data_IF_014104093613
#
_entry.id   IF_014104093613
#
_cell.length_a   1.000
_cell.length_b   1.000
_cell.length_c   1.000
_cell.angle_alpha   90.00
_cell.angle_beta   90.00
_cell.angle_gamma   90.00
#
_symmetry.space_group_name_H-M   'P 1'
#
loop_
_entity.id
_entity.type
_entity.pdbx_description
1 polymer ?
#
# COMPACT_ATOMS: atom_id res chain seq x y z
N UNK A 1 4.23 -8.75 6.85
CA UNK A 1 4.97 -7.76 7.56
C UNK A 1 4.24 -6.97 8.99
N UNK A 2 5.11 -6.13 9.18
CA UNK A 2 3.86 -5.12 10.20
C UNK A 2 4.48 -3.92 10.32
N UNK A 3 4.00 -2.66 9.79
CA UNK A 3 4.13 -0.71 10.23
C UNK A 3 3.59 -0.57 11.74
N UNK A 4 4.29 0.00 12.39
CA UNK A 4 4.19 0.38 13.73
C UNK A 4 3.82 1.92 13.56
N UNK A 5 3.37 1.96 13.13
CA UNK A 5 1.90 3.20 12.92
C UNK A 5 0.88 3.41 14.05
N UNK A 6 1.27 5.16 14.05
CA UNK A 6 0.45 5.51 15.29
C UNK A 6 -1.18 5.36 14.92
N UNK A 7 -1.96 5.81 15.63
CA UNK A 7 -3.32 6.46 15.87
C UNK A 7 -3.56 7.26 14.53
N UNK A 8 -2.93 8.17 14.71
CA UNK A 8 -3.48 9.61 13.65
C UNK A 8 -2.53 8.99 12.35
N UNK A 9 -1.69 8.02 12.33
CA UNK A 9 -0.72 7.67 10.93
C UNK A 9 -2.00 6.81 10.05
N UNK A 10 -2.66 5.53 11.09
CA UNK A 10 -3.48 4.62 10.63
C UNK A 10 -4.68 5.71 10.32
N UNK A 11 -5.32 6.92 10.72
CA UNK A 11 -6.35 7.19 10.04
C UNK A 11 -5.86 7.78 9.12
N UNK A 12 -4.44 8.54 8.97
CA UNK A 12 -4.66 8.82 7.66
C UNK A 12 -4.63 7.94 6.12
N UNK A 13 -3.81 6.93 6.73
CA UNK A 13 -3.84 5.92 5.50
C UNK A 13 -5.25 5.65 5.12
N UNK A 14 -6.23 5.38 6.37
CA UNK A 14 -7.23 4.97 5.73
C UNK A 14 -8.33 6.10 4.95
N UNK A 15 -8.15 7.37 5.04
CA UNK A 15 -8.39 8.44 4.54
C UNK A 15 -8.14 8.51 3.45
N UNK A 16 -6.62 8.35 3.32
CA UNK A 16 -6.12 8.42 1.88
C UNK A 16 -6.79 7.17 1.12
N UNK A 17 -6.71 6.48 1.09
CA UNK A 17 -7.51 5.14 0.88
C UNK A 17 -8.83 5.25 0.16
N UNK A 18 -9.61 5.77 0.92
CA UNK A 18 -11.32 6.70 0.97
C UNK A 18 -11.38 7.44 0.18
N UNK A 19 -9.97 8.24 -0.87
CA UNK A 19 -9.79 9.02 -1.53
C UNK A 19 -8.75 8.44 -3.00
N UNK A 20 -8.74 7.47 -2.81
CA UNK A 20 -7.87 6.80 -3.86
C UNK A 20 -8.55 5.81 -4.67
N UNK A 21 -8.34 5.85 -6.11
CA UNK A 21 -9.71 5.14 -7.52
C UNK A 21 -8.91 3.91 -7.47
N UNK A 22 -7.47 3.84 -6.53
CA UNK A 22 -6.74 2.85 -6.73
C UNK A 22 -6.79 1.86 -5.25
N UNK A 23 -7.52 2.08 -4.67
CA UNK A 23 -8.00 1.18 -3.11
C UNK A 23 -9.06 0.45 -3.50
N UNK A 24 -9.26 -0.95 -3.05
CA UNK A 24 -10.23 -0.93 -2.81
C UNK A 24 -10.35 -1.74 -1.41
N UNK A 25 -11.61 -1.62 -1.06
CA UNK A 25 -12.03 -2.01 0.92
C UNK A 25 -12.97 -3.15 0.54
N UNK A 26 -11.99 -4.36 0.96
CA UNK A 26 -12.37 -5.73 1.00
C UNK A 26 -13.14 -6.05 2.26
N UNK A 27 -12.63 -5.28 3.11
CA UNK A 27 -13.66 -5.45 4.56
C UNK A 27 -13.54 -4.18 5.41
N UNK A 28 -13.85 -4.36 6.90
CA UNK A 28 -14.38 -3.10 7.57
C UNK A 28 -12.53 -2.88 7.92
N UNK A 29 -11.43 -3.77 7.90
CA UNK A 29 -10.13 -3.21 8.64
C UNK A 29 -9.41 -3.79 7.16
N UNK A 30 -9.49 -4.05 5.86
CA UNK A 30 -8.99 -4.79 4.98
C UNK A 30 -9.09 -3.73 3.84
N UNK A 31 -8.17 -3.23 3.17
CA UNK A 31 -7.99 -2.65 2.18
C UNK A 31 -6.46 -2.73 0.82
N UNK A 32 -6.94 -3.18 -0.32
CA UNK A 32 -6.06 -3.38 -1.59
C UNK A 32 -5.61 -2.09 -1.86
N UNK A 33 -4.24 -1.58 -2.00
CA UNK A 33 -4.04 -0.38 -2.23
C UNK A 33 -2.65 -0.55 -3.34
N UNK A 34 -2.75 0.03 -4.58
CA UNK A 34 -2.11 0.24 -5.56
C UNK A 34 -1.54 1.42 -5.75
N UNK A 35 -0.35 1.26 -6.05
CA UNK A 35 0.56 2.53 -5.77
C UNK A 35 0.94 2.89 -7.20
N UNK A 36 0.23 2.73 -8.14
CA UNK A 36 0.99 2.79 -9.86
C UNK A 36 1.59 4.17 -9.86
N UNK A 37 1.48 5.35 -9.33
CA UNK A 37 2.52 6.30 -9.37
C UNK A 37 3.99 6.76 -9.09
N UNK A 38 4.35 5.81 -8.38
CA UNK A 38 5.75 5.26 -8.06
C UNK A 38 6.54 4.89 -9.10
N UNK A 39 7.69 5.65 -9.14
CA UNK A 39 9.20 4.95 -9.55
C UNK A 39 9.07 3.83 -9.87
N UNK A 40 8.70 2.74 -8.42
CA UNK A 40 8.97 1.86 -8.31
C UNK A 40 7.06 1.11 -7.92
N UNK A 41 6.21 0.83 -8.99
CA UNK A 41 4.77 0.40 -8.57
C UNK A 41 4.71 -0.50 -7.60
N UNK A 42 3.49 -0.46 -6.80
CA UNK A 42 3.44 -1.48 -5.77
C UNK A 42 2.21 -1.69 -5.31
N UNK A 43 1.55 -3.15 -5.14
CA UNK A 43 0.37 -3.43 -4.54
C UNK A 43 0.59 -4.01 -3.23
N UNK A 44 -0.38 -3.19 -2.21
CA UNK A 44 -0.56 -3.69 -0.85
C UNK A 44 -1.54 -4.31 -0.28
N UNK A 45 -1.90 -5.13 0.36
CA UNK A 45 -3.17 -5.72 1.08
C UNK A 45 -2.31 -5.43 2.29
N UNK A 46 -3.50 -4.68 3.01
CA UNK A 46 -3.82 -3.80 4.22
C UNK A 46 -4.41 -4.29 5.21
N UNK A 47 -3.99 -4.34 6.77
CA UNK A 47 -4.84 -4.94 7.30
C UNK A 47 -4.66 -3.70 8.65
N UNK A 48 -5.70 -2.63 8.92
CA UNK A 48 -5.55 -1.93 9.80
C UNK A 48 -5.65 -2.36 11.03
N UNK A 49 -4.97 -2.30 12.29
CA UNK A 49 -5.54 -2.59 13.74
C UNK A 49 -5.25 -1.91 14.53
N UNK A 50 -5.22 -1.90 15.70
CA UNK A 50 -5.00 -0.91 16.77
C UNK A 50 -4.25 -0.04 16.75
N UNK A 51 -2.57 -0.86 16.90
CA UNK A 51 -1.75 -0.42 17.26
C UNK A 51 -0.34 -0.53 15.84
N UNK A 52 -0.78 0.02 14.58
CA UNK A 52 -0.15 -0.33 13.31
C UNK A 52 -1.08 -0.90 12.05
N UNK A 53 -0.50 -1.20 11.63
CA UNK A 53 -0.65 -2.27 10.20
C UNK A 53 0.14 -3.18 9.52
N UNK A 54 -0.88 -4.57 9.53
CA UNK A 54 -0.42 -5.71 9.28
C UNK A 54 -0.23 -5.49 7.48
N UNK A 55 0.86 -6.29 6.91
CA UNK A 55 1.10 -6.04 5.79
C UNK A 55 0.90 -7.57 5.08
N UNK A 56 -0.33 -7.75 4.23
CA UNK A 56 -0.48 -9.55 4.71
C UNK A 56 0.28 -9.72 2.61
N UNK A 57 0.07 -9.15 1.99
CA UNK A 57 0.91 -8.87 0.85
C UNK A 57 1.31 -7.73 0.37
N UNK A 58 2.74 -7.77 -0.59
CA UNK A 58 3.18 -6.53 -0.69
C UNK A 58 4.23 -7.21 -1.78
N UNK A 59 3.71 -6.29 -3.13
CA UNK A 59 4.74 -6.61 -4.23
C UNK A 59 5.24 -5.50 -5.10
N UNK A 60 6.26 -5.39 -5.85
CA UNK A 60 6.43 -4.67 -6.78
C UNK A 60 5.42 -4.63 -8.12
N UNK A 61 5.00 -3.95 -8.68
CA UNK A 61 4.29 -4.18 -9.97
C UNK A 61 5.25 -4.06 -11.44
N UNK A 62 5.66 -4.88 -12.00
CA UNK A 62 5.85 -4.52 -13.45
C UNK A 62 4.59 -4.45 -14.62
N UNK A 63 4.87 -3.43 -16.15
CA UNK A 63 3.85 -3.25 -16.41
C UNK A 63 4.02 -3.50 -17.89
N UNK A 64 3.34 -4.53 -18.23
CA UNK A 64 3.94 -5.35 -20.41
C UNK A 64 2.33 -4.47 -20.89
N UNK A 65 3.23 -3.85 -22.08
CA UNK A 65 2.95 -3.17 -23.12
C UNK A 65 2.25 -3.91 -24.05
N UNK A 66 2.38 -5.21 -23.91
CA UNK A 66 1.59 -6.09 -25.47
C UNK A 66 -0.26 -6.74 -24.27
N UNK A 67 0.19 -6.73 -23.06
CA UNK A 67 -0.95 -6.99 -22.38
C UNK A 67 -1.89 -5.76 -22.03
N UNK A 68 -1.21 -4.60 -22.21
CA UNK A 68 -1.73 -3.21 -21.42
C UNK A 68 -2.19 -3.12 -19.68
N UNK A 69 -0.90 -3.76 -19.20
CA UNK A 69 -2.05 -4.33 -17.99
C UNK A 69 -0.30 -4.77 -17.07
N UNK A 70 -0.46 -3.98 -15.48
CA UNK A 70 0.25 -4.45 -14.84
C UNK A 70 0.44 -5.69 -14.34
N UNK A 71 1.32 -6.64 -13.89
CA UNK A 71 1.61 -7.65 -13.17
C UNK A 71 2.55 -7.68 -11.86
N UNK A 72 2.41 -8.82 -10.66
CA UNK A 72 3.34 -8.71 -10.41
C UNK A 72 4.91 -9.50 -10.52
N UNK A 73 5.83 -9.04 -9.69
CA UNK A 73 7.19 -9.16 -9.85
C UNK A 73 7.77 -9.88 -8.63
N UNK A 74 8.38 -8.99 -7.70
CA UNK A 74 9.56 -9.63 -6.82
C UNK A 74 8.37 -8.92 -5.55
N UNK A 75 8.21 -9.83 -4.53
CA UNK A 75 7.60 -9.56 -3.30
C UNK A 75 8.62 -8.69 -2.60
N UNK A 76 7.88 -7.42 -1.70
CA UNK A 76 8.25 -6.91 -0.65
C UNK A 76 8.32 -7.26 0.44
N UNK A 77 10.16 -7.53 1.15
CA UNK A 77 10.16 -8.20 2.67
C UNK A 77 10.46 -7.29 3.62
N UNK A 78 10.56 -5.97 3.01
CA UNK A 78 11.07 -4.99 4.07
C UNK A 78 10.30 -3.55 4.53
N UNK A 79 9.98 -3.71 5.51
CA UNK A 79 8.83 -2.84 5.93
C UNK A 79 9.14 -1.27 5.54
N UNK A 80 10.58 -0.82 5.73
CA UNK A 80 11.02 0.37 5.72
C UNK A 80 10.72 0.83 4.00
N UNK A 81 10.92 -0.17 2.95
CA UNK A 81 9.92 0.18 1.40
C UNK A 81 9.02 0.33 1.38
N UNK A 82 7.94 -0.16 2.28
CA UNK A 82 6.42 0.07 2.49
C UNK A 82 6.55 1.35 2.71
N UNK A 83 7.07 1.54 4.22
CA UNK A 83 6.63 3.26 4.72
C UNK A 83 7.32 4.39 4.29
N UNK A 84 8.32 3.44 2.85
CA UNK A 84 8.95 4.60 2.07
C UNK A 84 8.12 5.38 0.62
N UNK A 85 7.35 3.99 0.22
CA UNK A 85 6.43 4.42 -1.30
C UNK A 85 4.85 4.68 -0.65
N UNK A 86 4.50 4.56 0.71
CA UNK A 86 3.13 5.23 1.23
C UNK A 86 3.83 6.61 1.49
N UNK A 87 5.00 7.08 1.51
CA UNK A 87 5.07 8.54 2.14
C UNK A 87 5.28 9.19 0.75
N UNK A 88 6.33 8.66 0.04
CA UNK A 88 5.97 9.32 -1.74
C UNK A 88 4.50 9.08 -2.58
N UNK A 89 4.19 8.48 -2.06
CA UNK A 89 2.38 8.07 -2.12
C UNK A 89 1.90 9.40 -1.91
N UNK A 90 2.33 10.35 -0.65
CA UNK A 90 1.74 10.89 -0.01
C UNK A 90 0.37 10.22 0.94
N UNK A 91 0.35 9.18 1.11
CA UNK A 91 -0.45 8.57 2.22
C UNK A 91 0.25 8.67 3.45
N UNK A 92 1.40 8.71 3.79
CA UNK A 92 1.79 8.97 4.94
C UNK A 92 2.96 10.39 5.09
N UNK A 93 3.06 10.86 5.97
CA UNK A 93 3.96 12.57 6.46
C UNK A 93 5.44 11.92 6.61
N UNK A 94 6.39 12.19 5.72
CA UNK A 94 7.63 12.12 5.27
C UNK A 94 8.44 12.22 6.99
#
# INVERSE_FOLDING_TARGET
MYLSLNAGQCARLVAYCEHSEDCERISQNELILDLYGLSRPMTLDLVIETNGVRVDGAFFLGYDEEMDGYFLTDPVENPADVLRALQEAGALDA
#
